data_IF_706251854305
#
_entry.id   IF_706251854305
#
_cell.length_a   1.000
_cell.length_b   1.000
_cell.length_c   1.000
_cell.angle_alpha   90.00
_cell.angle_beta   90.00
_cell.angle_gamma   90.00
#
_symmetry.space_group_name_H-M   'P 1'
#
loop_
_entity.id
_entity.type
_entity.pdbx_description
1 polymer ?
#
# COMPACT_ATOMS: atom_id res chain seq x y z
N UNK A 1 -7.80 -14.93 22.89
CA UNK A 1 -7.03 -15.32 21.60
C UNK A 1 -5.95 -14.20 21.06
N UNK A 2 -4.67 -14.20 20.99
CA UNK A 2 -3.65 -12.77 20.91
C UNK A 2 -3.48 -12.77 19.25
N UNK A 3 -3.63 -12.09 18.37
CA UNK A 3 -2.99 -12.17 17.21
C UNK A 3 -2.80 -11.29 16.62
N UNK A 4 -1.79 -11.00 15.65
CA UNK A 4 -1.06 -10.20 15.02
C UNK A 4 -1.58 -8.98 13.82
N UNK A 5 -1.61 -7.73 14.11
CA UNK A 5 -2.56 -6.98 13.16
C UNK A 5 -1.52 -5.86 12.34
N UNK A 6 -1.25 -5.72 11.27
CA UNK A 6 -0.53 -5.29 10.36
C UNK A 6 -0.80 -4.28 9.82
N UNK A 7 -0.70 -2.80 10.14
CA UNK A 7 -1.44 -1.76 8.86
C UNK A 7 -0.67 -0.86 9.03
N UNK A 8 -1.10 0.43 8.07
CA UNK A 8 0.38 1.65 8.00
C UNK A 8 -0.12 2.84 9.00
N UNK A 9 0.69 3.38 9.48
CA UNK A 9 0.65 4.53 10.50
C UNK A 9 -0.27 6.18 9.33
N UNK A 10 -0.98 5.61 8.40
CA UNK A 10 -1.54 6.62 7.44
C UNK A 10 -2.70 6.82 8.16
N UNK A 11 -3.62 8.47 8.39
CA UNK A 11 -4.55 8.38 8.92
C UNK A 11 -5.72 7.88 8.66
N UNK A 12 -6.04 7.70 7.44
CA UNK A 12 -7.31 6.73 7.19
C UNK A 12 -6.94 5.10 8.09
N UNK A 13 -6.01 4.48 8.30
CA UNK A 13 -5.79 3.43 8.98
C UNK A 13 -6.03 3.41 10.17
N UNK A 14 -5.25 4.44 10.75
CA UNK A 14 -5.16 4.73 12.29
C UNK A 14 -6.73 4.82 12.82
N UNK A 15 -7.35 5.71 11.91
CA UNK A 15 -9.19 6.08 11.92
C UNK A 15 -9.97 4.91 12.14
N UNK A 16 -9.51 3.87 10.85
CA UNK A 16 -10.38 2.60 10.62
C UNK A 16 -9.57 1.58 12.07
N UNK A 17 -8.73 1.61 12.64
CA UNK A 17 -8.44 0.76 14.00
C UNK A 17 -8.65 1.43 15.00
N UNK A 18 -8.78 2.67 15.51
CA UNK A 18 -8.78 2.74 16.50
C UNK A 18 -9.69 2.12 17.72
N UNK A 19 -10.62 2.28 17.44
CA UNK A 19 -11.63 1.68 18.27
C UNK A 19 -11.28 0.30 18.54
N UNK A 20 -10.82 -0.79 17.66
CA UNK A 20 -10.32 -2.15 17.96
C UNK A 20 -9.26 -2.12 18.77
N UNK A 21 -8.05 -1.64 18.42
CA UNK A 21 -7.13 -1.28 18.92
C UNK A 21 -6.77 -0.58 20.79
N UNK A 22 -7.82 0.60 21.00
CA UNK A 22 -8.07 0.60 22.17
C UNK A 22 -8.93 0.31 23.28
N UNK A 23 -9.79 -0.74 22.44
CA UNK A 23 -10.68 -1.89 23.46
C UNK A 23 -12.14 -0.67 23.38
N UNK A 24 -12.53 0.23 22.26
CA UNK A 24 -13.43 0.74 22.82
C UNK A 24 -14.75 0.37 21.90
N UNK A 25 -14.63 -1.25 21.41
CA UNK A 25 -15.61 -1.97 20.95
C UNK A 25 -15.34 -3.36 21.65
N UNK A 26 -16.28 -3.67 21.58
CA UNK A 26 -16.26 -5.57 22.14
C UNK A 26 -15.79 -6.25 20.92
N UNK A 27 -14.33 -7.17 21.30
CA UNK A 27 -13.89 -8.39 20.97
C UNK A 27 -14.22 -9.34 21.02
N UNK A 28 -14.73 -9.75 21.44
CA UNK A 28 -15.05 -11.28 22.18
C UNK A 28 -14.16 -11.87 22.58
N UNK A 29 -13.19 -11.37 23.03
CA UNK A 29 -11.82 -11.64 23.91
C UNK A 29 -10.73 -11.88 22.97
N UNK A 30 -10.84 -11.49 21.77
CA UNK A 30 -9.65 -11.04 20.32
C UNK A 30 -8.89 -10.14 21.40
N UNK A 31 -7.44 -10.48 21.49
CA UNK A 31 -6.35 -8.94 21.70
C UNK A 31 -5.34 -9.13 20.47
N UNK A 32 -4.75 -8.05 20.31
CA UNK A 32 -4.30 -7.58 19.09
C UNK A 32 -3.04 -6.73 19.20
N UNK A 33 -1.79 -7.81 18.58
CA UNK A 33 -0.69 -6.99 18.63
C UNK A 33 -0.57 -6.21 17.45
N UNK A 34 -0.14 -5.18 17.43
CA UNK A 34 -0.33 -4.28 16.33
C UNK A 34 0.99 -4.04 15.68
N UNK A 35 1.43 -4.04 14.63
CA UNK A 35 2.34 -3.50 14.06
C UNK A 35 1.94 -2.37 12.99
N UNK A 36 2.86 -1.30 13.13
CA UNK A 36 3.39 -0.21 12.08
C UNK A 36 3.64 -0.22 11.44
N UNK A 37 3.56 -0.47 10.10
CA UNK A 37 4.98 -0.71 9.00
C UNK A 37 4.33 0.28 7.53
N UNK A 38 4.98 0.72 6.82
CA UNK A 38 4.89 1.11 5.30
C UNK A 38 4.55 -0.09 4.56
N UNK A 39 3.40 0.13 3.68
CA UNK A 39 2.26 -0.76 2.80
C UNK A 39 3.40 -1.83 1.90
N UNK A 40 4.39 -0.73 1.72
CA UNK A 40 4.63 -1.91 0.92
C UNK A 40 5.69 -3.40 1.66
N UNK A 41 6.52 -2.94 2.93
CA UNK A 41 6.86 -3.80 4.02
C UNK A 41 5.54 -4.87 4.29
N UNK A 42 4.10 -4.02 5.02
CA UNK A 42 3.28 -4.86 5.11
C UNK A 42 2.92 -6.04 4.02
N UNK A 43 3.11 -5.50 2.31
CA UNK A 43 2.82 -6.35 1.07
C UNK A 43 4.17 -7.32 1.53
N UNK A 44 5.16 -7.02 1.65
CA UNK A 44 6.25 -8.54 1.97
C UNK A 44 5.47 -9.46 2.51
N UNK A 45 5.49 -8.82 4.13
CA UNK A 45 5.21 -9.89 4.84
C UNK A 45 4.14 -10.21 5.12
N UNK A 46 3.10 -10.38 4.06
CA UNK A 46 1.59 -10.84 3.67
C UNK A 46 1.92 -11.77 2.16
N UNK A 47 2.94 -11.88 1.53
CA UNK A 47 3.72 -12.79 1.17
C UNK A 47 4.60 -14.16 1.53
N UNK A 48 5.11 -13.38 2.84
CA UNK A 48 5.60 -14.40 3.52
C UNK A 48 4.71 -15.19 4.67
N UNK A 49 3.61 -14.60 4.65
CA UNK A 49 2.75 -15.48 5.52
C UNK A 49 3.20 -14.59 7.30
N UNK A 50 3.63 -13.80 7.53
CA UNK A 50 4.05 -13.46 9.00
C UNK A 50 3.08 -13.08 9.87
N UNK A 51 2.17 -12.26 9.07
CA UNK A 51 1.16 -11.76 10.13
C UNK A 51 -0.57 -12.73 9.99
N UNK A 52 -0.63 -12.72 11.19
CA UNK A 52 -1.97 -12.90 11.39
C UNK A 52 -3.52 -12.40 10.65
N UNK A 53 -3.53 -10.57 10.42
CA UNK A 53 -4.36 -9.95 10.01
C UNK A 53 -3.65 -9.02 9.15
N UNK A 54 -3.37 -8.28 8.08
CA UNK A 54 -2.70 -7.34 7.53
C UNK A 54 -3.51 -6.38 6.85
N UNK A 55 -3.36 -5.14 6.82
CA UNK A 55 -4.07 -3.69 5.89
C UNK A 55 -2.55 -4.58 4.53
N UNK A 56 -3.34 -4.61 3.10
CA UNK A 56 -2.30 -4.60 1.93
C UNK A 56 -2.87 -4.03 0.93
N UNK A 57 -2.44 -3.94 -0.31
CA UNK A 57 -2.34 -3.50 -1.24
C UNK A 57 -3.10 -4.65 -1.78
N UNK A 58 -4.31 -4.41 -2.89
CA UNK A 58 -5.05 -5.58 -4.01
C UNK A 58 -4.57 -6.31 -4.81
N UNK A 59 -3.28 -5.58 -5.06
CA UNK A 59 -2.55 -5.93 -6.18
C UNK A 59 -1.37 -7.27 -5.61
N UNK A 60 -1.23 -6.74 -4.27
CA UNK A 60 -0.47 -8.13 -3.41
C UNK A 60 -1.29 -8.90 -3.42
N UNK A 61 -2.54 -8.77 -3.22
CA UNK A 61 -3.24 -9.68 -2.40
C UNK A 61 -3.50 -11.15 -3.46
N UNK A 62 -3.62 -10.42 -4.45
CA UNK A 62 -3.54 -11.99 -6.28
C UNK A 62 -2.23 -13.07 -5.52
N UNK A 63 -1.60 -12.13 -4.66
CA UNK A 63 -0.35 -13.06 -4.90
C UNK A 63 -0.18 -13.92 -3.48
N UNK A 64 -0.92 -13.07 -2.73
CA UNK A 64 -1.33 -14.06 -1.60
C UNK A 64 -2.50 -14.38 -0.85
N UNK A 65 -3.64 -14.84 -2.02
CA UNK A 65 -4.96 -15.27 -2.01
C UNK A 65 -4.95 -16.45 -1.09
N UNK A 66 -3.90 -17.42 -1.80
CA UNK A 66 -3.53 -19.31 -1.13
C UNK A 66 -3.10 -19.00 0.54
N UNK A 67 -3.11 -18.06 0.96
CA UNK A 67 -2.62 -17.94 2.18
C UNK A 67 -3.62 -16.92 2.78
N UNK A 68 -4.33 -15.96 2.68
CA UNK A 68 -5.09 -14.40 3.63
C UNK A 68 -6.37 -15.34 2.69
N UNK A 69 -7.79 -14.66 3.79
CA UNK A 69 -8.71 -14.53 3.04
C UNK A 69 -9.02 -12.87 3.23
N UNK A 70 -9.61 -12.00 2.01
CA UNK A 70 -10.44 -11.02 2.28
C UNK A 70 -11.03 -10.84 3.07
N UNK A 71 -11.00 -9.77 4.04
CA UNK A 71 -12.15 -9.62 4.38
C UNK A 71 -13.07 -8.93 3.86
N UNK A 72 -14.80 -8.53 4.35
CA UNK A 72 -15.30 -7.28 3.78
C UNK A 72 -15.68 -6.05 4.19
N UNK A 73 -14.42 -5.92 5.20
CA UNK A 73 -14.77 -4.84 6.02
C UNK A 73 -12.80 -3.66 6.11
N UNK A 74 -12.80 -3.01 5.75
CA UNK A 74 -11.25 -1.83 6.57
C UNK A 74 -10.70 -1.76 5.08
N UNK A 75 -11.38 -1.85 4.09
CA UNK A 75 -10.51 -1.79 2.72
C UNK A 75 -10.60 -0.10 2.51
N UNK A 76 -9.66 0.25 1.30
CA UNK A 76 -10.02 1.65 1.00
C UNK A 76 -10.20 1.58 -0.24
N UNK A 77 -11.46 1.56 -1.02
CA UNK A 77 -11.68 1.73 -2.45
C UNK A 77 -12.32 2.88 -2.74
N UNK A 78 -12.80 3.70 -3.82
CA UNK A 78 -13.48 4.37 -4.19
C UNK A 78 -13.00 5.33 -5.82
N UNK A 79 -13.90 6.28 -6.25
CA UNK A 79 -13.79 6.93 -6.99
C UNK A 79 -13.02 8.10 -6.78
N UNK A 80 -11.91 9.42 -7.07
CA UNK A 80 -10.97 10.17 -6.34
C UNK A 80 -10.47 9.78 -5.05
N UNK A 81 -9.48 8.55 -5.06
CA UNK A 81 -8.98 8.18 -4.72
C UNK A 81 -7.45 7.01 -5.21
N UNK A 82 -7.66 7.69 -6.22
CA UNK A 82 -6.65 6.99 -7.41
C UNK A 82 -5.06 7.72 -6.79
N UNK A 83 -4.48 6.52 -7.42
CA UNK A 83 -2.88 7.33 -7.34
C UNK A 83 -2.48 8.52 -8.32
N UNK A 84 -1.68 9.30 -7.74
CA UNK A 84 -1.61 10.43 -9.12
C UNK A 84 0.32 9.83 -9.79
N UNK A 85 0.27 9.95 -10.70
CA UNK A 85 2.14 10.64 -11.51
C UNK A 85 2.22 12.09 -11.37
N UNK A 86 3.48 12.39 -10.95
CA UNK A 86 3.43 14.03 -10.86
C UNK A 86 5.01 14.24 -11.39
N UNK A 87 5.12 15.17 -11.94
CA UNK A 87 6.82 15.01 -12.68
C UNK A 87 6.78 17.09 -12.19
N UNK A 88 8.17 17.19 -12.45
CA UNK A 88 8.28 18.60 -12.60
C UNK A 88 8.21 19.41 -14.11
N UNK A 89 8.50 18.73 -14.40
CA UNK A 89 8.17 18.91 -16.68
C UNK A 89 6.78 18.64 -16.53
N UNK A 90 6.42 19.19 -17.73
CA UNK A 90 5.20 18.90 -18.05
C UNK A 90 5.22 17.83 -19.53
N UNK A 91 5.19 16.73 -19.41
CA UNK A 91 4.63 15.95 -20.00
C UNK A 91 3.72 15.28 -21.02
N UNK A 92 3.99 15.37 -22.23
CA UNK A 92 2.59 15.13 -23.01
C UNK A 92 1.53 13.28 -22.68
N UNK A 93 0.92 13.42 -22.88
CA UNK A 93 -0.06 11.58 -22.56
C UNK A 93 1.15 10.86 -23.23
N UNK A 94 1.60 10.72 -24.26
CA UNK A 94 2.86 9.77 -24.54
C UNK A 94 4.26 9.85 -23.59
N UNK A 95 4.22 9.05 -22.94
CA UNK A 95 5.22 9.34 -21.68
C UNK A 95 6.93 8.19 -22.57
N UNK A 96 8.37 8.73 -22.90
CA UNK A 96 9.08 7.94 -23.24
C UNK A 96 9.33 7.00 -22.43
N UNK A 97 10.06 5.77 -22.91
CA UNK A 97 10.64 4.76 -22.40
C UNK A 97 11.21 4.92 -21.46
N UNK A 98 12.16 6.04 -21.51
CA UNK A 98 13.75 6.18 -20.83
C UNK A 98 12.93 6.66 -19.85
N UNK A 99 12.39 7.14 -19.18
CA UNK A 99 11.79 7.65 -18.20
C UNK A 99 11.97 7.25 -16.98
N UNK A 100 12.77 7.56 -16.28
CA UNK A 100 12.93 7.07 -14.67
C UNK A 100 11.96 7.66 -13.99
N UNK A 101 11.04 6.13 -13.55
CA UNK A 101 9.66 6.69 -12.58
C UNK A 101 9.80 6.34 -10.78
N UNK A 102 9.63 7.22 -9.57
CA UNK A 102 9.68 6.57 -8.69
C UNK A 102 8.40 6.11 -8.36
N UNK A 103 8.59 4.60 -7.66
CA UNK A 103 7.33 4.08 -6.95
C UNK A 103 7.59 3.71 -5.76
N UNK A 104 6.25 3.79 -5.05
CA UNK A 104 6.05 3.76 -3.49
C UNK A 104 6.66 2.40 -3.32
N UNK A 105 6.43 1.32 -4.04
CA UNK A 105 6.39 -0.41 -3.99
C UNK A 105 6.35 -0.70 -5.15
N UNK A 106 7.12 -2.52 -5.14
CA UNK A 106 6.56 -2.87 -6.51
C UNK A 106 5.48 -3.61 -6.31
N UNK A 107 4.47 -4.02 -5.33
CA UNK A 107 3.58 -4.78 -4.70
C UNK A 107 2.42 -3.97 -4.30
N UNK A 108 2.66 -2.56 -4.70
CA UNK A 108 1.50 -1.36 -5.04
C UNK A 108 0.58 -1.41 -5.72
N UNK A 109 -1.24 -1.43 -5.92
CA UNK A 109 -2.04 -1.06 -6.46
C UNK A 109 -1.58 0.18 -7.30
N UNK A 110 -0.65 1.10 -6.86
CA UNK A 110 -0.26 1.95 -7.72
C UNK A 110 0.57 1.89 -8.80
N UNK A 111 1.69 0.84 -8.38
CA UNK A 111 2.30 0.37 -9.54
C UNK A 111 1.79 -0.40 -10.69
N UNK A 112 0.71 -0.99 -9.95
CA UNK A 112 0.28 -2.10 -11.18
C UNK A 112 -0.64 -0.93 -12.10
N UNK A 113 -1.48 -0.10 -11.17
CA UNK A 113 -1.88 0.58 -12.53
C UNK A 113 -1.69 1.31 -13.02
N UNK A 114 0.37 2.62 -12.58
CA UNK A 114 0.80 2.59 -13.53
C UNK A 114 1.68 1.75 -14.66
N UNK A 115 1.66 -0.11 -14.77
CA UNK A 115 1.68 -0.51 -15.11
C UNK A 115 0.62 -0.89 -16.60
N UNK A 116 -0.63 -0.75 -16.22
CA UNK A 116 -1.73 -0.72 -16.90
C UNK A 116 -1.65 0.42 -17.86
N UNK A 117 -1.26 1.60 -17.40
CA UNK A 117 -1.31 3.14 -18.17
C UNK A 117 -0.73 3.09 -18.63
N UNK A 118 0.65 2.62 -18.17
CA UNK A 118 1.74 3.09 -19.27
C UNK A 118 2.97 2.04 -19.19
N UNK A 119 2.34 1.15 -20.11
CA UNK A 119 3.20 -0.20 -20.02
C UNK A 119 4.59 -0.03 -20.78
N UNK A 120 5.16 1.05 -20.87
CA UNK A 120 6.32 1.51 -21.81
C UNK A 120 7.39 1.82 -20.59
N UNK A 121 6.65 2.42 -19.71
CA UNK A 121 7.92 2.89 -18.26
C UNK A 121 8.19 1.92 -17.38
N UNK A 122 9.35 1.05 -18.13
CA UNK A 122 9.96 -0.27 -16.80
C UNK A 122 11.22 -0.02 -16.11
N UNK A 123 11.34 1.62 -16.18
CA UNK A 123 12.66 2.30 -15.54
C UNK A 123 12.36 2.57 -14.32
N UNK A 124 11.73 1.81 -13.42
CA UNK A 124 10.91 1.70 -11.81
C UNK A 124 12.12 2.01 -11.23
N UNK A 125 12.23 2.77 -10.10
CA UNK A 125 12.87 2.77 -9.07
C UNK A 125 12.28 2.94 -7.41
N UNK A 126 11.80 1.95 -6.88
CA UNK A 126 11.84 1.91 -5.58
C UNK A 126 12.30 2.97 -4.73
N UNK A 127 11.31 3.32 -3.55
CA UNK A 127 11.46 4.29 -2.58
C UNK A 127 10.27 4.59 -1.87
N UNK A 128 10.70 5.34 -0.22
CA UNK A 128 9.68 5.47 0.76
C UNK A 128 8.65 6.62 0.10
N UNK A 129 7.16 6.73 -0.31
CA UNK A 129 6.55 7.14 -0.51
C UNK A 129 6.74 8.82 -0.08
N UNK A 130 6.82 9.27 1.21
CA UNK A 130 7.27 10.50 1.44
C UNK A 130 8.34 10.94 0.50
N UNK A 131 9.40 10.17 -0.25
CA UNK A 131 10.85 10.80 -0.89
C UNK A 131 10.58 10.87 -2.14
N UNK A 132 9.47 10.29 -2.85
CA UNK A 132 8.65 10.36 -4.09
C UNK A 132 9.02 11.75 -4.35
N UNK A 133 7.84 12.98 -3.68
CA UNK A 133 7.89 14.41 -3.78
C UNK A 133 9.42 14.98 -4.19
N UNK A 134 10.36 14.85 -2.44
CA UNK A 134 11.48 15.38 -2.72
C UNK A 134 12.34 14.99 -3.67
N UNK A 135 11.91 13.46 -4.24
CA UNK A 135 13.04 13.22 -5.00
C UNK A 135 12.97 14.04 -6.66
N UNK A 136 11.83 14.69 -6.77
CA UNK A 136 11.03 15.73 -7.91
C UNK A 136 12.11 16.92 -7.59
N UNK A 137 12.03 17.17 -6.47
CA UNK A 137 12.40 18.58 -6.09
C UNK A 137 13.56 18.87 -6.48
N UNK A 138 14.84 17.90 -5.67
CA UNK A 138 16.27 18.55 -5.13
C UNK A 138 16.88 17.52 -6.43
N UNK A 139 17.01 17.11 -7.15
CA UNK A 139 17.71 16.45 -8.25
C UNK A 139 19.22 15.59 -7.65
#
# INVERSE_FOLDING_TARGET
MKLTLGFSPCPNDTFIFDALIHNKIDTEGLEFEVFFDDVETLNKKALNGELDITKLSFHAFAYAANKYALLDAGSALGFGVGPLLISKEQFDADLSADLKVGIPGKYTTANFLLGIAYPQLQNKKVMVFSDIEKSLINK
#
